data_IF_181553519191
#
_entry.id   IF_181553519191
#
_cell.length_a   1.000
_cell.length_b   1.000
_cell.length_c   1.000
_cell.angle_alpha   90.00
_cell.angle_beta   90.00
_cell.angle_gamma   90.00
#
_symmetry.space_group_name_H-M   'P 1'
#
loop_
_entity.id
_entity.type
_entity.pdbx_description
1 polymer ?
#
# COMPACT_ATOMS: atom_id res chain seq x y z
N UNK A 1 -23.06 -6.48 30.56
CA UNK A 1 -21.84 -7.27 30.03
C UNK A 1 -21.44 -6.79 28.85
N UNK A 2 -20.48 -5.26 29.08
CA UNK A 2 -19.87 -4.51 28.03
C UNK A 2 -19.04 -3.67 28.62
N UNK A 3 -17.93 -4.24 29.96
CA UNK A 3 -17.13 -3.47 30.89
C UNK A 3 -15.93 -4.62 30.91
N UNK A 4 -14.60 -4.73 29.64
CA UNK A 4 -13.44 -5.20 29.94
C UNK A 4 -12.61 -4.98 28.20
N UNK A 5 -12.49 -3.36 27.73
CA UNK A 5 -11.29 -3.26 26.98
C UNK A 5 -10.49 -2.36 28.19
N UNK A 6 -10.60 -2.48 29.18
CA UNK A 6 -9.60 -1.85 30.03
C UNK A 6 -7.93 -2.01 28.92
N UNK A 7 -7.60 -0.79 28.24
CA UNK A 7 -6.36 -1.13 27.87
C UNK A 7 -5.09 -2.13 28.37
N UNK A 8 -5.43 -2.86 28.29
CA UNK A 8 -3.93 -3.79 29.36
C UNK A 8 -3.21 -4.36 27.79
N UNK A 9 -1.64 -4.09 27.87
CA UNK A 9 -0.90 -4.77 26.81
C UNK A 9 -1.44 -6.15 25.99
N UNK A 10 -1.72 -5.71 24.84
CA UNK A 10 -2.88 -7.36 24.75
C UNK A 10 -0.98 -7.83 24.50
N UNK A 11 -1.25 -9.37 25.09
CA UNK A 11 -0.08 -10.32 25.19
C UNK A 11 -1.24 -10.56 23.55
N UNK A 12 0.21 -10.98 22.60
CA UNK A 12 -0.10 -11.44 21.06
C UNK A 12 -1.03 -12.60 20.94
N UNK A 13 -0.30 -13.75 22.04
CA UNK A 13 -0.69 -15.12 22.22
C UNK A 13 -2.13 -15.07 22.58
N UNK A 14 -2.56 -14.23 23.39
CA UNK A 14 -4.03 -14.37 23.96
C UNK A 14 -4.82 -13.51 23.08
N UNK A 15 -4.32 -12.06 22.21
CA UNK A 15 -5.00 -12.30 21.15
C UNK A 15 -5.46 -13.20 19.98
N UNK A 16 -4.32 -13.68 19.06
CA UNK A 16 -4.41 -14.87 18.45
C UNK A 16 -5.15 -15.98 18.88
N UNK A 17 -5.21 -16.13 20.12
CA UNK A 17 -6.29 -17.31 20.09
C UNK A 17 -7.33 -17.26 20.68
N UNK A 18 -7.61 -16.16 20.54
CA UNK A 18 -9.17 -14.89 20.74
C UNK A 18 -9.88 -15.11 19.22
N UNK A 19 -8.96 -14.71 18.41
CA UNK A 19 -9.53 -14.40 17.00
C UNK A 19 -9.29 -15.74 16.04
N UNK A 20 -8.56 -16.89 16.76
CA UNK A 20 -8.67 -18.20 15.92
C UNK A 20 -7.68 -17.79 14.97
N UNK A 21 -6.42 -17.33 15.36
CA UNK A 21 -5.43 -17.36 14.19
C UNK A 21 -3.67 -17.69 15.06
N UNK A 22 -2.85 -18.68 13.81
CA UNK A 22 -1.68 -19.35 14.51
C UNK A 22 -1.28 -18.14 14.92
N UNK A 23 -0.25 -18.08 15.99
CA UNK A 23 0.79 -16.65 16.60
C UNK A 23 1.94 -16.40 15.12
N UNK A 24 2.29 -17.76 14.58
CA UNK A 24 3.70 -17.89 14.01
C UNK A 24 2.59 -16.78 12.66
N UNK A 25 1.41 -16.75 12.14
CA UNK A 25 1.09 -16.03 11.30
C UNK A 25 1.44 -14.10 11.14
N UNK A 26 0.87 -13.62 12.85
CA UNK A 26 0.69 -12.93 13.50
C UNK A 26 2.24 -12.37 13.14
N UNK A 27 3.25 -12.75 13.16
CA UNK A 27 4.28 -12.76 13.52
C UNK A 27 5.57 -12.64 12.21
N UNK A 28 4.68 -13.59 10.98
CA UNK A 28 5.18 -13.63 9.72
C UNK A 28 4.49 -12.37 8.89
N UNK A 29 3.39 -11.61 9.24
CA UNK A 29 2.61 -10.79 9.00
C UNK A 29 3.17 -9.51 9.31
N UNK A 30 3.71 -9.25 10.19
CA UNK A 30 4.47 -7.77 10.99
C UNK A 30 5.75 -8.11 10.66
N UNK A 31 6.52 -8.77 10.66
CA UNK A 31 7.60 -8.92 9.66
C UNK A 31 8.27 -9.03 8.34
N UNK A 32 6.66 -9.51 7.84
CA UNK A 32 6.96 -9.12 6.20
C UNK A 32 7.69 -7.45 5.53
N UNK A 33 8.69 -8.26 5.32
CA UNK A 33 9.63 -6.95 4.70
C UNK A 33 8.84 -6.67 2.62
N UNK A 34 8.29 -5.72 2.56
CA UNK A 34 7.65 -5.35 1.30
C UNK A 34 9.03 -5.89 -0.18
N UNK A 35 8.59 -6.49 -1.01
CA UNK A 35 9.58 -6.82 -1.94
C UNK A 35 10.19 -5.41 -2.72
N UNK A 36 10.89 -5.84 -3.55
CA UNK A 36 11.38 -4.60 -4.38
C UNK A 36 10.34 -3.87 -5.25
N UNK A 37 10.61 -5.28 -6.02
CA UNK A 37 8.96 -4.93 -6.68
C UNK A 37 7.68 -3.90 -6.14
N UNK A 38 7.16 -4.26 -5.18
CA UNK A 38 6.44 -3.74 -4.09
C UNK A 38 6.59 -1.83 -3.86
N UNK A 39 7.84 -1.93 -3.29
CA UNK A 39 8.47 -0.75 -3.02
C UNK A 39 8.32 -0.17 -3.89
N UNK A 40 8.97 -0.36 -5.65
CA UNK A 40 8.41 0.30 -6.77
C UNK A 40 7.21 0.66 -6.74
N UNK A 41 6.36 0.11 -6.52
CA UNK A 41 5.10 -0.03 -7.13
C UNK A 41 4.97 1.43 -5.85
N UNK A 42 4.84 1.24 -4.73
CA UNK A 42 4.34 2.37 -3.84
C UNK A 42 5.00 3.56 -4.35
N UNK A 43 5.97 3.78 -4.62
CA UNK A 43 7.08 4.91 -5.15
C UNK A 43 6.25 5.76 -6.53
N UNK A 44 5.93 4.47 -7.40
CA UNK A 44 5.46 4.92 -8.46
C UNK A 44 3.65 5.45 -8.54
N UNK A 45 3.53 5.21 -7.34
CA UNK A 45 1.86 5.63 -6.98
C UNK A 45 2.21 6.83 -6.37
N UNK A 46 2.72 7.14 -5.20
CA UNK A 46 2.96 8.43 -4.73
C UNK A 46 3.28 9.34 -6.51
N UNK A 47 4.20 8.88 -6.77
CA UNK A 47 4.59 9.75 -7.52
C UNK A 47 3.58 10.41 -8.71
N UNK A 48 2.53 9.30 -9.29
CA UNK A 48 1.11 9.54 -10.07
C UNK A 48 0.51 9.97 -9.53
N UNK A 49 0.10 9.94 -7.81
CA UNK A 49 -0.70 10.79 -7.56
C UNK A 49 -0.12 12.50 -7.20
N UNK A 50 1.48 12.85 -6.87
CA UNK A 50 2.02 13.91 -6.66
C UNK A 50 1.16 14.65 -8.18
N UNK A 51 1.60 14.11 -9.41
CA UNK A 51 1.20 14.45 -10.90
C UNK A 51 -0.09 14.55 -11.29
N UNK A 52 -1.29 13.72 -10.69
CA UNK A 52 -2.47 14.41 -11.00
C UNK A 52 -2.60 15.49 -9.96
N UNK A 53 -2.49 15.43 -8.76
CA UNK A 53 -2.81 16.33 -7.86
C UNK A 53 -2.50 17.54 -8.53
N UNK A 54 -0.85 17.84 -9.01
CA UNK A 54 -0.14 18.82 -9.85
C UNK A 54 -1.03 19.42 -11.05
N UNK A 55 -1.74 18.87 -11.49
CA UNK A 55 -2.53 18.78 -12.58
C UNK A 55 -3.99 18.60 -12.25
N UNK A 56 -4.02 19.34 -11.35
CA UNK A 56 -5.88 19.31 -10.59
C UNK A 56 -6.94 17.95 -10.98
N UNK A 57 -6.18 16.93 -11.06
CA UNK A 57 -6.75 15.82 -11.44
C UNK A 57 -7.44 15.90 -12.68
N UNK A 58 -6.83 16.39 -13.66
CA UNK A 58 -7.22 16.68 -14.82
C UNK A 58 -6.41 15.61 -15.58
N UNK A 59 -5.32 14.99 -15.31
CA UNK A 59 -4.52 14.10 -16.40
C UNK A 59 -4.77 12.83 -16.18
N UNK A 60 -5.35 12.18 -17.06
CA UNK A 60 -5.71 10.83 -17.08
C UNK A 60 -4.53 10.19 -17.29
N UNK A 61 -4.65 8.42 -17.50
CA UNK A 61 -3.21 7.57 -16.89
C UNK A 61 -2.47 7.57 -18.25
N UNK A 62 -2.86 7.91 -19.97
CA UNK A 62 -2.19 8.03 -21.03
C UNK A 62 -0.74 9.38 -20.53
N UNK A 63 -1.71 10.20 -19.96
CA UNK A 63 -1.23 11.69 -20.08
C UNK A 63 0.22 11.89 -19.03
N UNK A 64 -0.06 10.95 -17.67
CA UNK A 64 0.63 10.64 -16.75
C UNK A 64 1.53 9.85 -16.87
N UNK A 65 1.81 8.94 -17.99
CA UNK A 65 2.32 7.86 -18.29
C UNK A 65 3.27 8.55 -19.52
N UNK A 66 3.36 9.22 -19.84
CA UNK A 66 3.76 10.49 -21.02
C UNK A 66 5.00 11.49 -19.99
N UNK A 67 4.21 11.81 -19.15
CA UNK A 67 5.06 12.36 -18.01
C UNK A 67 5.66 11.81 -17.21
N UNK A 68 5.43 10.53 -16.81
CA UNK A 68 6.68 9.52 -15.92
C UNK A 68 8.01 9.05 -17.09
N UNK A 69 7.39 9.07 -18.18
CA UNK A 69 8.44 8.58 -19.00
C UNK A 69 9.21 9.90 -19.37
N UNK A 70 9.06 10.82 -19.67
CA UNK A 70 9.98 12.20 -19.46
C UNK A 70 10.33 12.29 -18.34
N UNK A 71 10.41 11.92 -17.33
CA UNK A 71 10.84 12.36 -16.19
C UNK A 71 11.59 10.88 -16.21
N UNK A 72 11.99 9.68 -16.99
CA UNK A 72 13.31 9.05 -16.98
C UNK A 72 12.31 7.46 -16.30
N UNK A 73 11.00 7.49 -15.51
CA UNK A 73 10.61 6.27 -15.62
C UNK A 73 10.06 5.39 -16.51
N UNK A 74 10.78 3.76 -16.42
CA UNK A 74 10.27 3.30 -17.11
C UNK A 74 9.24 2.30 -16.61
N UNK A 75 8.25 2.79 -17.32
CA UNK A 75 6.53 2.23 -16.62
C UNK A 75 5.67 2.07 -18.03
N UNK A 76 4.83 0.73 -17.63
CA UNK A 76 4.22 0.46 -19.11
C UNK A 76 2.44 1.08 -18.63
N UNK A 77 1.91 1.76 -19.77
CA UNK A 77 0.82 1.73 -19.68
C UNK A 77 -0.52 1.34 -18.51
N UNK A 78 -0.54 0.47 -18.64
CA UNK A 78 -1.38 -0.71 -17.84
C UNK A 78 -1.12 -0.82 -16.68
N UNK A 79 0.29 -0.74 -16.08
CA UNK A 79 0.60 -0.56 -14.58
C UNK A 79 0.18 1.14 -14.54
N UNK A 80 0.62 1.96 -14.80
CA UNK A 80 -0.52 3.17 -14.60
C UNK A 80 -1.70 3.28 -14.47
N UNK A 81 -2.43 3.03 -15.45
CA UNK A 81 -3.88 2.73 -15.25
C UNK A 81 -4.48 1.66 -13.80
N UNK A 82 -3.65 0.44 -13.76
CA UNK A 82 -3.85 -0.40 -12.22
C UNK A 82 -3.37 0.61 -11.23
N UNK A 83 -2.33 1.30 -11.21
CA UNK A 83 -2.12 2.32 -9.99
C UNK A 83 -3.25 3.30 -10.11
N UNK A 84 -3.73 3.85 -10.77
CA UNK A 84 -4.46 4.55 -10.54
C UNK A 84 -6.05 4.43 -10.43
N UNK A 85 -6.52 2.77 -10.24
CA UNK A 85 -6.95 2.56 -10.13
C UNK A 85 -7.60 2.15 -8.52
N UNK A 86 -6.05 1.67 -8.21
CA UNK A 86 -5.82 1.27 -6.88
C UNK A 86 -6.03 2.59 -5.69
#
# INVERSE_FOLDING_TARGET
MAQTIQTLALNVRLSCQLLDVPESSYYERINRHPSKTQLRRQYLSLKISQLFNANRGIYGAPKIHHLLLKQGEKVGLKLVQKLMKQ
#
